data_IF_906196269540
#
_entry.id   IF_906196269540
#
_cell.length_a   1.000
_cell.length_b   1.000
_cell.length_c   1.000
_cell.angle_alpha   90.00
_cell.angle_beta   90.00
_cell.angle_gamma   90.00
#
_symmetry.space_group_name_H-M   'P 1'
#
loop_
_entity.id
_entity.type
_entity.pdbx_description
1 polymer ?
#
# COMPACT_ATOMS: atom_id res chain seq x y z
N UNK A 1 6.16 -8.27 -20.05
CA UNK A 1 6.70 -7.15 -20.72
C UNK A 1 6.04 -6.06 -20.26
N UNK A 2 5.86 -5.38 -19.27
CA UNK A 2 5.54 -4.07 -19.09
C UNK A 2 6.08 -3.12 -20.03
N UNK A 3 5.77 -2.57 -20.55
CA UNK A 3 5.84 -1.57 -21.19
C UNK A 3 6.72 -0.18 -20.82
N UNK A 4 8.18 0.00 -21.16
CA UNK A 4 8.78 1.15 -20.48
C UNK A 4 7.62 2.80 -20.81
N UNK A 5 7.21 2.72 -20.06
CA UNK A 5 6.26 4.47 -19.92
C UNK A 5 7.37 5.72 -20.24
N UNK A 6 7.50 6.09 -20.83
CA UNK A 6 8.06 7.43 -21.54
C UNK A 6 8.39 7.95 -20.44
N UNK A 7 9.58 8.25 -20.27
CA UNK A 7 10.59 8.95 -19.65
C UNK A 7 9.91 10.27 -18.83
N UNK A 8 9.16 10.69 -17.43
CA UNK A 8 8.82 11.52 -16.81
C UNK A 8 9.97 13.02 -17.65
N UNK A 9 8.97 13.97 -18.84
CA UNK A 9 9.62 14.68 -19.22
C UNK A 9 10.74 14.88 -19.66
N UNK A 10 11.45 16.46 -19.82
CA UNK A 10 12.97 16.53 -20.45
C UNK A 10 13.25 17.53 -20.39
N UNK A 11 14.70 17.69 -19.48
CA UNK A 11 15.15 19.59 -19.55
C UNK A 11 15.21 19.61 -21.48
N UNK A 12 14.74 20.84 -21.86
CA UNK A 12 15.03 21.32 -23.40
C UNK A 12 16.21 21.56 -23.54
N UNK A 13 16.44 23.21 -22.88
CA UNK A 13 17.46 23.82 -22.97
C UNK A 13 17.51 24.82 -21.79
N UNK A 14 18.79 25.27 -21.60
CA UNK A 14 18.64 26.77 -20.16
C UNK A 14 18.96 27.56 -20.88
N UNK A 15 18.26 28.81 -20.36
CA UNK A 15 18.68 30.52 -20.97
C UNK A 15 19.11 30.67 -19.84
N UNK A 16 20.21 32.00 -19.60
CA UNK A 16 20.85 32.17 -18.63
C UNK A 16 21.81 33.64 -18.81
N UNK A 17 21.33 34.88 -18.08
CA UNK A 17 22.39 35.89 -18.37
C UNK A 17 22.67 36.41 -17.03
N UNK A 18 23.62 36.67 -17.07
CA UNK A 18 25.21 37.11 -16.56
C UNK A 18 25.33 36.42 -14.97
N UNK A 19 25.16 34.92 -15.25
CA UNK A 19 25.19 34.05 -13.99
C UNK A 19 27.12 32.84 -14.35
N UNK A 20 27.52 33.76 -13.00
CA UNK A 20 28.44 33.11 -12.87
C UNK A 20 29.96 33.48 -13.77
N UNK A 21 30.19 32.58 -14.65
CA UNK A 21 31.37 33.02 -15.71
C UNK A 21 30.48 32.92 -17.28
N UNK A 22 28.90 32.86 -17.41
CA UNK A 22 28.11 33.21 -18.49
C UNK A 22 27.73 34.70 -18.82
N UNK A 23 28.73 35.76 -19.28
CA UNK A 23 28.50 37.38 -19.32
C UNK A 23 27.32 37.05 -20.69
N UNK A 24 26.49 38.02 -20.23
CA UNK A 24 25.58 38.43 -21.22
C UNK A 24 24.16 37.57 -21.40
N UNK A 25 23.68 37.56 -22.40
CA UNK A 25 22.64 36.08 -22.73
C UNK A 25 23.38 34.95 -23.48
N UNK A 26 22.64 33.59 -22.68
CA UNK A 26 23.44 32.48 -23.19
C UNK A 26 22.20 31.83 -23.10
N UNK A 27 22.49 30.59 -24.70
CA UNK A 27 21.43 29.57 -24.21
C UNK A 27 22.10 28.56 -24.53
N UNK A 28 22.29 27.42 -23.72
CA UNK A 28 23.01 25.97 -23.37
C UNK A 28 21.51 24.97 -23.74
N UNK A 29 22.04 24.50 -24.95
CA UNK A 29 20.84 23.15 -25.56
C UNK A 29 21.13 23.13 -27.00
N UNK A 30 20.41 22.35 -27.36
CA UNK A 30 19.21 21.47 -26.74
C UNK A 30 19.90 20.38 -26.02
N UNK A 31 19.22 19.90 -25.21
CA UNK A 31 20.06 18.49 -24.37
C UNK A 31 18.78 17.56 -25.05
N UNK A 32 19.43 16.33 -25.13
CA UNK A 32 19.39 15.30 -25.48
C UNK A 32 19.20 14.32 -24.42
N UNK A 33 18.35 12.69 -24.73
CA UNK A 33 18.38 12.12 -23.40
C UNK A 33 19.13 11.77 -22.75
N UNK A 34 21.01 11.87 -23.20
CA UNK A 34 22.25 11.99 -23.25
C UNK A 34 23.00 13.02 -23.55
N UNK A 35 23.63 13.66 -22.53
CA UNK A 35 24.03 15.15 -22.41
C UNK A 35 25.43 14.83 -22.11
N UNK A 36 26.72 15.06 -22.83
CA UNK A 36 27.78 15.38 -21.69
C UNK A 36 28.27 16.52 -22.25
N UNK A 37 28.82 16.89 -21.04
CA UNK A 37 29.57 18.66 -20.80
C UNK A 37 30.92 18.25 -20.76
N UNK A 38 31.22 18.45 -22.17
CA UNK A 38 32.80 18.26 -21.93
C UNK A 38 33.57 20.12 -22.35
N UNK A 39 35.11 19.94 -22.26
CA UNK A 39 35.43 21.17 -22.20
C UNK A 39 36.87 21.56 -21.56
N UNK A 40 37.42 22.32 -21.37
CA UNK A 40 39.12 22.63 -20.95
C UNK A 40 38.75 22.61 -19.06
N UNK A 41 39.87 22.61 -18.60
CA UNK A 41 39.78 24.04 -17.30
C UNK A 41 39.36 24.88 -17.29
N UNK A 42 38.23 25.36 -16.07
CA UNK A 42 37.98 26.93 -16.30
C UNK A 42 36.51 26.93 -17.11
N UNK A 43 36.43 26.20 -18.00
CA UNK A 43 35.26 26.61 -19.57
C UNK A 43 33.90 26.70 -18.83
N UNK A 44 33.64 26.63 -17.55
CA UNK A 44 32.27 27.04 -16.93
C UNK A 44 31.67 25.80 -17.21
N UNK A 45 31.88 24.54 -16.92
CA UNK A 45 31.11 23.41 -17.18
C UNK A 45 30.84 23.08 -15.88
N UNK A 46 31.47 23.59 -14.81
CA UNK A 46 30.83 23.43 -13.10
C UNK A 46 29.40 23.99 -12.88
N UNK A 47 30.07 25.48 -14.01
CA UNK A 47 28.94 27.11 -13.64
C UNK A 47 27.91 26.45 -13.99
N UNK A 48 27.39 25.44 -14.92
CA UNK A 48 26.31 25.18 -15.82
C UNK A 48 25.17 24.24 -14.90
N UNK A 49 26.25 22.88 -14.01
CA UNK A 49 25.66 22.37 -12.72
C UNK A 49 25.09 23.35 -11.88
N UNK A 50 25.85 24.46 -11.63
CA UNK A 50 25.47 25.62 -10.49
C UNK A 50 24.26 26.17 -11.01
N UNK A 51 24.09 26.23 -12.39
CA UNK A 51 22.69 26.90 -12.94
C UNK A 51 21.60 26.65 -12.97
N UNK A 52 21.75 24.66 -13.07
CA UNK A 52 21.06 24.08 -12.91
C UNK A 52 20.22 23.73 -11.79
N UNK A 53 21.05 23.48 -10.80
CA UNK A 53 21.06 23.66 -9.13
C UNK A 53 20.12 25.19 -8.79
N UNK A 54 20.53 26.10 -9.51
CA UNK A 54 19.98 27.51 -9.08
C UNK A 54 18.67 27.38 -8.94
N UNK A 55 18.22 27.19 -10.56
CA UNK A 55 17.40 27.17 -10.87
C UNK A 55 16.42 26.08 -10.11
N UNK A 56 16.57 24.87 -9.95
CA UNK A 56 15.93 23.64 -9.44
C UNK A 56 15.36 24.10 -7.59
N UNK A 57 16.05 25.43 -7.40
CA UNK A 57 16.03 25.56 -6.21
C UNK A 57 16.44 24.89 -5.24
N UNK A 58 18.15 24.24 -5.21
CA UNK A 58 19.11 24.35 -4.17
C UNK A 58 19.54 25.04 -3.27
N UNK A 59 19.48 25.10 -1.71
CA UNK A 59 19.79 25.97 -1.04
C UNK A 59 21.38 26.36 -1.64
N UNK A 60 21.29 27.99 -1.43
CA UNK A 60 22.40 28.64 -1.83
C UNK A 60 23.86 28.27 -0.94
N UNK A 61 23.35 27.89 0.49
CA UNK A 61 24.77 27.30 0.65
C UNK A 61 25.43 25.93 0.55
N UNK A 62 24.32 25.29 -0.49
CA UNK A 62 24.88 24.06 -1.33
C UNK A 62 25.50 24.21 -2.61
N UNK A 63 25.41 25.82 -3.15
CA UNK A 63 26.39 26.23 -4.10
C UNK A 63 27.72 26.80 -3.82
N UNK A 64 28.63 26.64 -5.03
CA UNK A 64 29.85 27.11 -4.64
C UNK A 64 30.07 28.48 -4.61
N UNK A 65 29.52 29.04 -3.42
CA UNK A 65 30.17 31.05 -3.29
C UNK A 65 29.15 30.65 -2.27
N UNK A 66 29.85 31.63 -1.15
CA UNK A 66 28.99 31.92 0.00
C UNK A 66 28.04 32.79 -0.02
N UNK A 67 27.71 33.43 -1.23
CA UNK A 67 26.67 34.56 -0.97
C UNK A 67 26.01 34.62 -2.31
N UNK A 68 24.26 34.40 -2.39
CA UNK A 68 24.01 34.56 -3.67
C UNK A 68 24.35 35.25 -4.43
N UNK A 69 25.13 36.92 -4.38
CA UNK A 69 24.94 37.48 -5.51
C UNK A 69 26.37 37.15 -6.08
N UNK A 70 26.97 36.05 -5.38
CA UNK A 70 28.40 35.92 -5.93
C UNK A 70 28.20 34.53 -6.98
N UNK A 71 26.55 34.62 -7.54
CA UNK A 71 26.30 33.96 -8.63
C UNK A 71 25.99 34.86 -9.75
N UNK A 72 26.24 36.23 -9.83
CA UNK A 72 25.97 37.30 -10.44
C UNK A 72 27.83 37.35 -11.27
N UNK A 73 27.32 37.70 -12.50
CA UNK A 73 28.88 37.50 -13.74
C UNK A 73 29.85 39.00 -12.77
N UNK A 74 30.89 38.68 -12.30
CA UNK A 74 32.06 39.82 -12.00
C UNK A 74 32.17 40.54 -13.72
N UNK A 75 31.97 42.00 -13.64
CA UNK A 75 32.60 42.19 -14.80
C UNK A 75 34.05 42.90 -14.32
N UNK A 76 35.00 42.70 -14.98
CA UNK A 76 36.58 43.11 -15.06
C UNK A 76 36.47 44.71 -14.54
N UNK A 77 35.53 45.44 -15.00
CA UNK A 77 35.33 47.00 -14.62
C UNK A 77 34.66 47.21 -13.48
N UNK A 78 35.38 47.65 -12.07
CA UNK A 78 35.43 47.72 -11.21
C UNK A 78 34.37 49.47 -11.29
N UNK A 79 34.50 50.09 -12.08
CA UNK A 79 33.42 51.55 -12.14
C UNK A 79 31.89 51.49 -13.06
N UNK A 80 31.43 50.65 -13.63
CA UNK A 80 30.40 50.55 -13.52
C UNK A 80 29.48 49.33 -13.25
N UNK A 81 29.07 50.74 -11.91
CA UNK A 81 27.44 50.15 -10.98
C UNK A 81 27.58 48.97 -10.44
N UNK A 82 27.83 48.88 -9.08
CA UNK A 82 27.31 47.46 -8.23
C UNK A 82 25.56 47.33 -8.37
N UNK A 83 24.97 48.65 -8.45
CA UNK A 83 23.65 48.93 -8.18
C UNK A 83 23.06 48.48 -9.23
N UNK A 84 21.85 47.88 -9.14
CA UNK A 84 21.18 47.08 -9.78
C UNK A 84 21.80 45.60 -11.05
N UNK A 85 22.85 44.93 -10.25
CA UNK A 85 23.41 43.95 -10.92
C UNK A 85 21.86 43.11 -11.18
N UNK A 86 21.94 42.28 -12.06
CA UNK A 86 21.22 41.21 -12.02
C UNK A 86 21.29 39.68 -12.82
N UNK A 87 20.96 38.60 -12.31
CA UNK A 87 21.34 37.47 -13.20
C UNK A 87 19.88 36.56 -13.00
N UNK A 88 19.95 35.97 -13.76
CA UNK A 88 18.60 34.64 -14.20
C UNK A 88 19.13 33.72 -14.80
N UNK A 89 18.49 32.93 -14.31
CA UNK A 89 18.66 31.33 -15.47
C UNK A 89 17.18 30.29 -15.33
N UNK A 90 16.83 30.55 -16.37
CA UNK A 90 15.29 29.75 -17.14
C UNK A 90 15.89 28.50 -17.44
N UNK A 91 15.03 27.60 -17.01
CA UNK A 91 14.84 26.05 -17.59
C UNK A 91 13.94 26.11 -18.19
N UNK A 92 13.73 25.64 -19.36
CA UNK A 92 12.86 24.87 -20.46
C UNK A 92 12.68 23.42 -20.24
N UNK A 93 11.44 23.26 -19.54
CA UNK A 93 11.16 21.15 -19.38
C UNK A 93 10.47 20.99 -20.11
N UNK A 94 9.76 20.00 -21.29
CA UNK A 94 9.25 19.52 -21.91
C UNK A 94 8.41 19.06 -21.23
N UNK A 95 7.41 18.72 -21.06
CA UNK A 95 6.34 17.87 -20.64
C UNK A 95 5.87 16.19 -21.91
N UNK A 96 5.29 15.10 -21.30
CA UNK A 96 5.15 14.00 -22.57
C UNK A 96 4.07 14.91 -23.46
N UNK A 97 3.21 15.37 -22.80
CA UNK A 97 2.27 16.25 -23.34
C UNK A 97 2.83 17.39 -24.37
N UNK A 98 4.04 17.27 -24.89
CA UNK A 98 4.61 18.48 -25.68
C UNK A 98 4.61 19.33 -25.13
N UNK A 99 4.13 20.12 -23.58
CA UNK A 99 3.80 21.61 -23.58
C UNK A 99 5.49 21.79 -22.70
N UNK A 100 5.80 23.09 -23.19
CA UNK A 100 6.98 23.26 -22.56
C UNK A 100 6.23 24.39 -20.86
N UNK A 101 7.07 23.68 -19.95
CA UNK A 101 7.21 24.71 -19.08
C UNK A 101 8.41 25.42 -18.34
N UNK A 102 8.26 26.54 -18.20
CA UNK A 102 9.47 27.85 -17.87
C UNK A 102 9.57 28.19 -16.56
N UNK A 103 10.74 27.68 -15.76
CA UNK A 103 11.41 27.93 -14.94
C UNK A 103 11.91 29.07 -14.63
N UNK A 104 11.90 30.33 -14.28
CA UNK A 104 12.85 31.18 -14.36
C UNK A 104 13.48 31.77 -12.67
N UNK A 105 14.73 31.49 -12.38
CA UNK A 105 15.01 32.37 -10.91
C UNK A 105 16.10 33.52 -11.03
N UNK A 106 15.29 34.49 -11.05
CA UNK A 106 16.51 35.81 -10.81
C UNK A 106 16.98 36.35 -9.34
N UNK A 107 18.10 36.86 -9.59
CA UNK A 107 19.21 37.30 -8.47
C UNK A 107 19.18 38.61 -8.86
N UNK A 108 19.07 39.35 -7.83
CA UNK A 108 19.84 40.60 -7.55
C UNK A 108 20.67 41.09 -6.49
N UNK A 109 21.44 42.13 -7.28
CA UNK A 109 22.56 42.50 -6.25
C UNK A 109 22.30 42.63 -4.88
N UNK A 110 20.91 42.45 -4.31
CA UNK A 110 20.27 42.89 -3.05
C UNK A 110 20.33 41.95 -2.25
N UNK A 111 20.77 40.49 -2.96
CA UNK A 111 20.74 39.44 -2.55
C UNK A 111 19.19 38.36 -2.22
N UNK A 112 17.81 39.21 -3.10
CA UNK A 112 16.94 39.23 -3.19
C UNK A 112 16.66 37.76 -4.33
N UNK A 113 16.22 36.89 -4.22
CA UNK A 113 15.39 36.09 -5.30
C UNK A 113 14.18 36.15 -5.95
N UNK A 114 14.04 35.99 -7.25
CA UNK A 114 12.65 36.03 -7.57
C UNK A 114 11.95 34.93 -8.19
N UNK A 115 10.95 34.62 -8.06
CA UNK A 115 10.52 32.77 -8.67
C UNK A 115 9.35 33.65 -9.81
N UNK A 116 9.70 32.70 -10.90
CA UNK A 116 8.81 32.88 -11.98
C UNK A 116 8.59 31.46 -12.54
N UNK A 117 7.17 31.02 -13.00
CA UNK A 117 6.87 29.95 -13.69
C UNK A 117 6.05 30.98 -15.15
N UNK A 118 6.42 30.57 -15.95
CA UNK A 118 6.18 30.86 -17.54
C UNK A 118 5.85 32.45 -17.99
N UNK A 119 6.93 32.85 -17.16
CA UNK A 119 6.84 34.51 -16.75
C UNK A 119 6.50 35.23 -15.80
N UNK A 120 5.09 34.57 -14.84
CA UNK A 120 4.36 34.72 -13.95
C UNK A 120 5.07 34.77 -12.85
N UNK A 121 5.22 35.78 -12.13
CA UNK A 121 6.04 35.79 -10.34
C UNK A 121 4.74 35.22 -9.79
N UNK A 122 5.34 34.24 -8.92
CA UNK A 122 5.16 33.20 -8.25
C UNK A 122 6.21 33.60 -6.94
N UNK A 123 5.31 33.26 -5.68
CA UNK A 123 6.10 32.64 -4.24
C UNK A 123 6.78 31.21 -4.54
N UNK A 124 8.00 31.10 -2.98
CA UNK A 124 8.49 30.27 -3.50
C UNK A 124 7.84 28.74 -3.22
N UNK A 125 6.53 28.43 -2.19
CA UNK A 125 5.81 27.23 -2.43
C UNK A 125 5.17 26.68 -3.63
N UNK A 126 4.43 28.31 -4.32
CA UNK A 126 4.11 27.80 -5.45
C UNK A 126 5.21 27.49 -6.60
N UNK A 127 5.99 28.29 -6.56
CA UNK A 127 7.71 27.43 -7.52
C UNK A 127 8.07 26.15 -7.54
N UNK A 128 8.10 26.17 -6.21
CA UNK A 128 8.80 24.84 -5.43
C UNK A 128 7.03 23.47 -5.76
N UNK A 129 6.02 23.84 -5.63
CA UNK A 129 4.90 23.14 -5.44
C UNK A 129 4.88 22.70 -6.86
N UNK A 130 5.08 23.42 -8.10
CA UNK A 130 5.33 23.19 -9.26
C UNK A 130 6.50 22.00 -9.99
N UNK A 131 7.37 22.31 -9.46
CA UNK A 131 8.39 21.09 -9.58
C UNK A 131 8.57 20.02 -8.78
N UNK A 132 7.77 19.91 -7.73
CA UNK A 132 7.38 18.70 -7.06
C UNK A 132 6.25 18.01 -8.01
N UNK A 133 5.14 19.15 -8.77
CA UNK A 133 4.65 18.06 -9.42
C UNK A 133 4.79 17.62 -10.29
N UNK A 134 6.06 18.13 -11.44
CA UNK A 134 6.88 17.09 -12.39
C UNK A 134 7.93 16.15 -11.80
N UNK A 135 7.67 15.58 -10.54
CA UNK A 135 8.78 14.83 -10.08
C UNK A 135 10.14 15.73 -9.71
N UNK A 136 10.14 16.39 -10.07
CA UNK A 136 11.37 17.03 -9.36
C UNK A 136 11.48 17.37 -8.04
N UNK A 137 12.59 16.40 -7.25
CA UNK A 137 13.01 16.87 -5.68
C UNK A 137 14.14 17.47 -5.74
N UNK A 138 14.11 18.57 -4.86
CA UNK A 138 15.34 19.49 -4.36
C UNK A 138 15.99 18.21 -3.33
N UNK A 139 17.20 18.01 -3.44
CA UNK A 139 18.07 17.36 -2.65
C UNK A 139 17.89 17.24 -0.94
N UNK A 140 17.88 18.71 -0.76
CA UNK A 140 17.56 18.81 0.79
C UNK A 140 16.52 18.17 1.43
N UNK A 141 15.50 18.59 0.24
CA UNK A 141 13.41 17.78 0.35
C UNK A 141 13.65 16.41 0.59
N UNK A 142 14.46 16.11 -0.56
CA UNK A 142 14.44 14.15 -0.17
C UNK A 142 15.21 13.91 1.36
N UNK A 143 16.21 14.53 1.37
CA UNK A 143 16.67 14.05 2.92
C UNK A 143 16.00 14.40 3.71
N UNK A 144 14.93 15.51 3.78
CA UNK A 144 14.22 15.72 4.72
C UNK A 144 12.67 14.74 4.73
N UNK A 145 12.43 14.45 3.46
CA UNK A 145 11.48 13.10 3.24
C UNK A 145 11.96 12.05 3.74
N UNK A 146 13.13 11.45 4.08
CA UNK A 146 13.56 10.80 4.20
C UNK A 146 13.71 10.21 5.81
N UNK A 147 14.10 11.81 6.17
CA UNK A 147 13.63 11.71 8.12
C UNK A 147 12.68 12.04 8.62
N UNK A 148 11.53 12.29 8.08
CA UNK A 148 10.34 12.36 8.25
C UNK A 148 9.63 11.32 7.73
N UNK A 149 9.80 10.05 6.94
CA UNK A 149 9.50 8.58 6.86
C UNK A 149 10.34 7.87 8.04
N UNK A 150 11.07 8.15 8.03
CA UNK A 150 12.32 7.48 9.32
C UNK A 150 11.27 7.34 10.27
N UNK A 151 11.14 8.40 10.71
CA UNK A 151 10.17 9.75 11.98
C UNK A 151 8.98 8.22 11.99
N UNK A 152 8.40 8.59 11.14
CA UNK A 152 6.82 8.11 11.37
C UNK A 152 6.92 6.33 10.95
N UNK A 153 7.55 5.71 10.68
CA UNK A 153 7.89 4.56 10.72
C UNK A 153 8.45 4.31 12.00
N UNK A 154 8.68 5.04 12.70
CA UNK A 154 9.51 4.88 14.13
C UNK A 154 8.00 4.74 15.26
N UNK A 155 7.37 6.00 14.75
CA UNK A 155 5.95 5.72 16.02
C UNK A 155 5.30 5.27 15.23
N UNK A 156 5.10 4.68 14.05
CA UNK A 156 4.28 3.80 13.59
C UNK A 156 4.41 2.46 14.47
N UNK A 157 5.46 1.65 14.48
CA UNK A 157 6.36 0.60 15.35
C UNK A 157 5.93 0.59 16.89
N UNK A 158 5.89 2.05 17.37
CA UNK A 158 6.20 2.21 18.85
C UNK A 158 4.04 2.04 18.89
N UNK A 159 3.46 2.62 18.38
CA UNK A 159 2.23 2.28 18.80
C UNK A 159 1.66 1.15 18.06
N UNK A 160 2.09 0.33 17.23
CA UNK A 160 2.24 -1.44 17.27
C UNK A 160 2.49 -1.69 18.40
N UNK A 161 3.56 -1.64 19.20
CA UNK A 161 3.86 -2.35 20.28
C UNK A 161 3.03 -2.01 21.34
N UNK A 162 2.74 -0.54 21.94
CA UNK A 162 1.14 -0.23 22.77
C UNK A 162 0.40 -0.98 22.65
N UNK A 163 -0.48 -1.22 21.04
CA UNK A 163 -1.50 -1.50 20.89
C UNK A 163 -1.46 -3.11 21.67
N UNK A 164 0.04 -3.91 21.19
CA UNK A 164 0.24 -5.27 21.31
C UNK A 164 0.37 -5.60 23.28
N UNK A 165 0.94 -4.24 23.82
CA UNK A 165 1.09 -4.48 24.99
C UNK A 165 -0.24 -4.75 26.14
N UNK A 166 -1.35 -3.18 25.44
CA UNK A 166 -2.60 -3.25 25.85
C UNK A 166 -3.51 -4.66 25.92
N UNK A 167 -3.40 -4.72 24.45
CA UNK A 167 -4.05 -5.71 23.81
C UNK A 167 -4.32 -6.78 24.57
N UNK A 168 -2.79 -7.19 25.75
CA UNK A 168 -2.84 -8.30 26.32
C UNK A 168 -3.64 -8.42 27.64
N UNK A 169 -3.39 -7.56 28.11
CA UNK A 169 -4.07 -7.23 29.62
C UNK A 169 -5.21 -7.33 29.37
N UNK A 170 -6.31 -6.55 28.43
CA UNK A 170 -7.70 -6.75 28.94
C UNK A 170 -8.04 -7.58 28.10
N UNK A 171 -7.39 -8.66 27.12
CA UNK A 171 -7.91 -9.34 26.44
C UNK A 171 -7.22 -10.94 27.64
N UNK A 172 -6.42 -10.84 28.56
CA UNK A 172 -6.63 -11.69 29.39
C UNK A 172 -7.23 -11.61 30.64
N UNK A 173 -7.64 -10.46 30.45
CA UNK A 173 -8.73 -10.29 32.16
C UNK A 173 -10.30 -10.57 31.54
N UNK A 174 -10.13 -10.66 29.84
CA UNK A 174 -11.61 -11.05 29.37
C UNK A 174 -11.92 -12.29 29.13
N UNK A 175 -10.82 -12.80 29.13
CA UNK A 175 -10.45 -14.83 28.83
C UNK A 175 -10.77 -15.34 29.81
N UNK A 176 -10.32 -14.77 31.57
CA UNK A 176 -10.95 -15.04 32.22
C UNK A 176 -12.12 -14.94 33.01
N UNK A 177 -12.41 -14.00 32.95
CA UNK A 177 -13.93 -14.09 33.07
C UNK A 177 -14.72 -14.78 32.18
N UNK A 178 -14.67 -14.59 30.96
CA UNK A 178 -15.29 -15.66 30.06
C UNK A 178 -14.90 -17.14 30.06
N UNK A 179 -13.94 -17.34 30.87
CA UNK A 179 -13.22 -18.82 30.63
C UNK A 179 -14.27 -19.09 32.12
N UNK A 180 -14.21 -18.52 33.26
CA UNK A 180 -15.03 -18.41 34.19
C UNK A 180 -16.66 -18.21 34.04
N UNK A 181 -17.12 -17.32 33.01
CA UNK A 181 -18.25 -17.42 32.84
C UNK A 181 -18.61 -19.22 31.98
N UNK A 182 -17.50 -19.40 31.30
CA UNK A 182 -18.30 -20.57 30.11
C UNK A 182 -17.89 -21.66 31.03
N UNK A 183 -17.05 -22.34 31.99
CA UNK A 183 -17.58 -22.84 32.85
C UNK A 183 -17.84 -23.59 33.63
N UNK A 184 -18.57 -22.00 34.54
CA UNK A 184 -20.29 -22.10 35.01
C UNK A 184 -21.52 -22.64 34.65
N UNK A 185 -21.56 -22.18 33.15
CA UNK A 185 -22.45 -21.84 32.15
C UNK A 185 -22.03 -23.61 31.93
N UNK A 186 -21.08 -24.34 31.58
CA UNK A 186 -21.00 -25.91 31.34
C UNK A 186 -21.47 -26.94 32.36
N UNK A 187 -21.30 -26.66 33.63
CA UNK A 187 -21.79 -26.86 34.93
C UNK A 187 -23.03 -27.11 34.98
N UNK A 188 -23.35 -25.61 34.97
CA UNK A 188 -25.67 -25.48 34.61
C UNK A 188 -26.13 -26.58 32.97
N UNK A 189 -25.35 -26.43 32.28
CA UNK A 189 -26.05 -27.09 30.87
C UNK A 189 -25.66 -28.61 30.81
N UNK A 190 -24.57 -29.04 31.55
CA UNK A 190 -24.52 -30.36 31.85
C UNK A 190 -25.56 -31.03 32.46
N UNK A 191 -26.30 -30.07 33.77
CA UNK A 191 -27.86 -30.98 34.13
C UNK A 191 -29.18 -30.81 33.66
N UNK A 192 -29.31 -29.96 32.84
CA UNK A 192 -30.49 -29.73 32.15
C UNK A 192 -30.31 -30.77 30.97
N UNK A 193 -29.10 -30.38 30.15
CA UNK A 193 -29.41 -30.91 29.16
C UNK A 193 -29.53 -33.14 29.08
N UNK A 194 -28.95 -33.90 30.67
CA UNK A 194 -28.83 -34.71 30.13
C UNK A 194 -29.81 -35.61 30.85
N UNK A 195 -30.89 -35.11 31.25
CA UNK A 195 -32.14 -35.51 31.97
C UNK A 195 -33.15 -35.07 30.69
N UNK A 196 -33.19 -34.23 30.22
CA UNK A 196 -34.19 -34.40 28.94
C UNK A 196 -33.77 -35.43 27.84
N UNK A 197 -32.28 -35.76 27.66
CA UNK A 197 -32.06 -36.84 27.00
C UNK A 197 -32.13 -38.08 27.18
N UNK A 198 -32.19 -38.34 28.74
CA UNK A 198 -31.96 -39.23 28.84
C UNK A 198 -33.91 -39.89 29.23
N UNK A 199 -34.74 -39.08 29.37
CA UNK A 199 -36.22 -39.00 29.34
C UNK A 199 -36.40 -39.80 27.62
N UNK A 200 -36.24 -39.03 26.97
CA UNK A 200 -36.24 -39.30 25.46
C UNK A 200 -35.51 -40.72 25.29
N UNK A 201 -34.18 -41.08 25.15
CA UNK A 201 -33.72 -42.11 25.16
C UNK A 201 -34.58 -43.74 25.78
N UNK A 202 -34.79 -43.53 27.18
CA UNK A 202 -35.76 -43.90 27.18
C UNK A 202 -37.16 -44.62 26.78
N UNK A 203 -38.06 -43.73 26.51
CA UNK A 203 -38.87 -43.62 25.56
C UNK A 203 -38.52 -44.35 24.00
N UNK A 204 -37.58 -44.15 23.67
CA UNK A 204 -37.50 -45.14 21.87
C UNK A 204 -36.72 -46.16 22.67
N UNK A 205 -36.13 -46.61 23.56
CA UNK A 205 -35.83 -47.69 24.19
C UNK A 205 -37.28 -48.50 24.36
N UNK A 206 -38.31 -48.22 25.25
CA UNK A 206 -39.48 -49.04 25.54
C UNK A 206 -40.45 -49.37 24.22
N UNK A 207 -40.04 -48.00 23.42
CA UNK A 207 -40.90 -48.62 21.86
C UNK A 207 -40.18 -50.02 20.93
N UNK A 208 -39.06 -49.70 21.47
CA UNK A 208 -38.24 -50.96 20.22
C UNK A 208 -38.22 -52.08 21.22
N UNK A 209 -38.38 -52.21 22.62
CA UNK A 209 -38.81 -53.64 22.94
C UNK A 209 -40.38 -54.09 22.50
N UNK A 210 -41.19 -52.95 23.26
CA UNK A 210 -42.33 -53.14 22.48
C UNK A 210 -42.38 -54.04 20.92
N UNK A 211 -41.73 -53.23 19.89
CA UNK A 211 -41.76 -53.67 18.71
C UNK A 211 -40.78 -55.40 18.62
N UNK A 212 -39.52 -55.14 18.81
CA UNK A 212 -39.37 -56.25 19.41
C UNK A 212 -40.15 -57.73 19.52
N UNK A 213 -40.77 -57.56 20.85
CA UNK A 213 -42.14 -58.19 21.28
C UNK A 213 -43.14 -58.40 20.57
N UNK A 214 -43.29 -57.52 19.52
CA UNK A 214 -44.35 -57.50 18.82
C UNK A 214 -44.18 -58.60 17.47
N UNK A 215 -43.07 -58.16 16.71
CA UNK A 215 -41.87 -58.65 15.98
C UNK A 215 -42.08 -60.12 16.06
N UNK A 216 -41.41 -60.27 17.40
CA UNK A 216 -41.36 -62.08 18.00
C UNK A 216 -42.81 -62.90 18.19
N UNK A 217 -44.05 -62.64 18.87
CA UNK A 217 -45.50 -62.62 18.80
C UNK A 217 -45.77 -63.45 17.56
N UNK A 218 -45.03 -62.23 16.06
CA UNK A 218 -45.88 -62.10 14.98
C UNK A 218 -45.18 -63.38 14.05
N UNK A 219 -43.92 -63.96 14.47
CA UNK A 219 -42.84 -64.85 14.17
C UNK A 219 -43.05 -66.31 14.47
N UNK A 220 -43.74 -66.37 15.78
CA UNK A 220 -44.19 -67.69 16.91
C UNK A 220 -45.51 -67.85 16.00
N UNK A 221 -46.64 -66.91 15.83
CA UNK A 221 -47.45 -67.17 14.85
C UNK A 221 -47.63 -67.41 13.74
N UNK A 222 -46.97 -66.62 12.72
CA UNK A 222 -46.42 -67.53 11.52
C UNK A 222 -45.44 -68.74 11.21
N UNK A 223 -44.88 -68.95 12.06
CA UNK A 223 -44.21 -70.23 12.76
C UNK A 223 -45.31 -71.59 12.89
N UNK A 224 -46.57 -71.07 13.91
CA UNK A 224 -47.90 -71.93 13.86
C UNK A 224 -48.60 -72.24 12.75
N UNK A 225 -48.74 -71.30 11.40
CA UNK A 225 -49.79 -71.09 10.83
C UNK A 225 -48.76 -72.00 9.44
N UNK A 226 -47.24 -72.10 9.45
CA UNK A 226 -46.50 -73.10 8.47
C UNK A 226 -46.67 -74.24 8.96
N UNK A 227 -46.82 -74.44 10.47
CA UNK A 227 -47.02 -76.08 10.82
C UNK A 227 -48.36 -76.40 10.63
N UNK A 228 -49.11 -75.36 10.46
CA UNK A 228 -50.69 -76.54 9.79
C UNK A 228 -50.83 -76.32 8.69
N UNK A 229 -50.34 -75.61 7.89
CA UNK A 229 -50.12 -75.94 6.42
C UNK A 229 -49.58 -77.38 6.15
N UNK A 230 -48.20 -77.39 6.48
CA UNK A 230 -47.57 -79.05 6.78
C UNK A 230 -48.43 -79.99 7.22
N UNK A 231 -49.30 -79.94 7.93
CA UNK A 231 -50.25 -80.78 8.34
C UNK A 231 -50.98 -80.94 7.70
N UNK A 232 -51.80 -79.85 7.25
CA UNK A 232 -53.18 -79.93 6.33
C UNK A 232 -52.46 -80.75 5.24
N UNK A 233 -51.29 -80.35 4.06
CA UNK A 233 -50.94 -81.01 3.01
C UNK A 233 -50.49 -82.14 3.54
N UNK A 234 -50.28 -82.79 4.13
CA UNK A 234 -49.37 -84.12 4.52
C UNK A 234 -51.02 -85.08 4.69
N UNK A 235 -52.12 -84.40 5.36
CA UNK A 235 -53.31 -85.27 5.46
C UNK A 235 -53.87 -85.21 3.81
N UNK A 236 -53.94 -83.86 3.12
CA UNK A 236 -54.60 -84.31 1.73
C UNK A 236 -53.44 -85.50 0.84
N UNK A 237 -51.88 -85.51 1.17
CA UNK A 237 -51.34 -86.77 0.13
C UNK A 237 -51.77 -87.86 0.60
N UNK A 238 -51.98 -88.17 2.21
CA UNK A 238 -52.82 -89.37 2.75
C UNK A 238 -53.82 -90.03 2.10
N UNK A 239 -55.08 -89.04 1.98
CA UNK A 239 -56.20 -89.65 1.77
C UNK A 239 -55.82 -89.21 0.27
N UNK A 240 -55.02 -88.92 -0.52
CA UNK A 240 -55.01 -88.62 -2.16
C UNK A 240 -53.83 -89.96 -2.34
N UNK A 241 -53.57 -91.02 -1.21
CA UNK A 241 -53.16 -91.83 -1.77
C UNK A 241 -54.22 -93.12 -1.19
N UNK A 242 -55.08 -92.98 -0.27
CA UNK A 242 -56.38 -94.36 -0.08
C UNK A 242 -57.23 -94.24 -1.00
N UNK A 243 -57.46 -92.71 -1.66
CA UNK A 243 -58.58 -92.98 -3.08
C UNK A 243 -57.79 -93.54 -4.24
N UNK A 244 -56.30 -94.17 -3.99
CA UNK A 244 -56.01 -94.57 -5.32
C UNK A 244 -56.12 -95.87 -5.10
N UNK A 245 -56.52 -96.85 -4.30
CA UNK A 245 -56.51 -98.31 -3.94
C UNK A 245 -57.66 -98.74 -4.08
N UNK A 246 -58.72 -98.60 -4.83
CA UNK A 246 -59.94 -99.19 -5.27
C UNK A 246 -60.42 -99.45 -6.46
#
# INVERSE_FOLDING_TARGET
MPSIQTPPGRILHLEMENFKSYKGHQLVGPFKDFTAIIGPNGAGKSNLMDAISFVLGVRTGQLRGSQLKDLIYAFDDREKEQRGRRAFVRLVYLLDDGTELRFTRTITSSGGSEYRIDNRVVNWEEYNGKLRSIGILVKAQYEELEEKKASAEEKAALIYQKKKTIGAEKLKKAQKEEAEKHLKLQDELANEDVDAEKDKIKDVMSKLEKFEHEALKRKVEQAKYLKEIAQREKKIAERSSSLGNT
#
